data_IF_811031866341
#
_entry.id   IF_811031866341
#
_cell.length_a   1.000
_cell.length_b   1.000
_cell.length_c   1.000
_cell.angle_alpha   90.00
_cell.angle_beta   90.00
_cell.angle_gamma   90.00
#
_symmetry.space_group_name_H-M   'P 1'
#
loop_
_entity.id
_entity.type
_entity.pdbx_description
1 polymer ?
#
# COMPACT_ATOMS: atom_id res chain seq x y z
N UNK A 1 1.66 -22.55 -7.89
CA UNK A 1 0.49 -22.31 -9.11
C UNK A 1 1.04 -21.28 -9.66
N UNK A 2 0.22 -20.57 -11.00
CA UNK A 2 -0.05 -19.39 -11.63
C UNK A 2 -1.65 -18.78 -11.45
N UNK A 3 -1.56 -17.54 -11.50
CA UNK A 3 -2.83 -17.21 -11.34
C UNK A 3 -3.83 -17.48 -12.97
N UNK A 4 -5.26 -17.66 -12.06
CA UNK A 4 -6.31 -18.07 -12.96
C UNK A 4 -7.08 -17.01 -13.49
N UNK A 5 -6.87 -15.65 -13.71
CA UNK A 5 -7.31 -14.30 -14.04
C UNK A 5 -6.35 -13.55 -15.03
N UNK A 6 -7.21 -12.57 -15.59
CA UNK A 6 -6.36 -12.35 -16.70
C UNK A 6 -5.70 -10.54 -15.64
N UNK A 7 -4.28 -11.12 -15.75
CA UNK A 7 -3.63 -9.68 -14.88
C UNK A 7 -3.45 -8.64 -15.51
N UNK A 8 -4.02 -8.15 -17.04
CA UNK A 8 -3.95 -7.05 -17.46
C UNK A 8 -4.79 -6.35 -17.38
N UNK A 9 -6.13 -6.97 -17.67
CA UNK A 9 -7.43 -6.45 -17.70
C UNK A 9 -7.30 -6.67 -16.03
N UNK A 10 -7.04 -7.01 -14.51
CA UNK A 10 -6.94 -6.94 -13.66
C UNK A 10 -6.68 -5.35 -12.72
N UNK A 11 -5.36 -5.08 -14.01
CA UNK A 11 -4.08 -4.61 -13.52
C UNK A 11 -4.89 -2.82 -14.27
N UNK A 12 -5.74 -2.79 -15.05
CA UNK A 12 -6.59 -1.83 -16.13
C UNK A 12 -7.95 -1.49 -15.06
N UNK A 13 -9.24 -2.68 -14.48
CA UNK A 13 -10.00 -2.32 -13.56
C UNK A 13 -8.86 -1.44 -12.42
N UNK A 14 -7.85 -1.82 -11.69
CA UNK A 14 -7.97 -1.16 -10.65
C UNK A 14 -6.94 0.18 -10.52
N UNK A 15 -6.70 -0.06 -11.68
CA UNK A 15 -6.03 1.46 -11.71
C UNK A 15 -7.09 2.75 -12.51
N UNK A 16 -8.42 2.20 -13.00
CA UNK A 16 -9.49 3.16 -12.99
C UNK A 16 -10.35 2.81 -12.16
N UNK A 17 -10.47 2.11 -11.16
CA UNK A 17 -11.30 1.92 -9.90
C UNK A 17 -10.52 1.47 -8.51
N UNK A 18 -9.23 1.78 -8.43
CA UNK A 18 -8.63 1.59 -6.88
C UNK A 18 -9.49 1.07 -5.68
N UNK A 19 -9.54 0.19 -5.09
CA UNK A 19 -10.41 -0.45 -4.20
C UNK A 19 -9.41 -0.46 -2.42
N UNK A 20 -8.75 -0.66 -3.19
CA UNK A 20 -7.82 -1.31 -1.85
C UNK A 20 -6.71 -0.61 -1.88
N UNK A 21 -5.65 0.37 -1.18
CA UNK A 21 -4.47 0.40 -0.63
C UNK A 21 -3.88 -0.06 0.15
N UNK A 22 -2.68 -0.60 0.21
CA UNK A 22 -1.62 -1.05 1.58
C UNK A 22 -0.23 -0.37 1.79
N UNK A 23 -0.44 0.12 2.59
CA UNK A 23 1.00 0.57 3.18
C UNK A 23 2.21 -0.43 4.04
N UNK A 24 3.32 -0.53 3.10
CA UNK A 24 4.10 -1.41 3.50
C UNK A 24 4.22 -2.66 2.82
N UNK A 25 5.03 -2.46 1.77
CA UNK A 25 5.67 -3.58 0.86
C UNK A 25 6.12 -4.41 1.10
N UNK A 26 6.65 -4.88 2.11
CA UNK A 26 7.10 -5.96 3.01
C UNK A 26 6.80 -7.31 2.59
N UNK A 27 7.46 -8.41 3.51
CA UNK A 27 7.02 -9.80 3.24
C UNK A 27 5.54 -9.98 3.47
N UNK A 28 5.34 -9.25 4.69
CA UNK A 28 4.21 -9.86 5.21
C UNK A 28 2.76 -9.21 4.43
N UNK A 29 3.12 -8.21 3.77
CA UNK A 29 2.13 -7.83 2.59
C UNK A 29 1.95 -9.04 1.43
N UNK A 30 3.23 -9.21 1.11
CA UNK A 30 3.22 -10.15 -0.49
C UNK A 30 2.91 -10.95 -0.33
N UNK A 31 3.21 -12.01 0.71
CA UNK A 31 3.11 -13.54 1.08
C UNK A 31 1.55 -13.46 1.76
N UNK A 32 0.91 -12.55 1.92
CA UNK A 32 -0.45 -13.26 2.98
C UNK A 32 -1.88 -11.74 2.31
N UNK A 33 -1.90 -10.47 2.44
CA UNK A 33 -2.45 -9.50 2.01
C UNK A 33 -2.50 -10.05 0.04
N UNK A 34 -2.01 -9.85 -0.01
CA UNK A 34 -1.73 -10.01 -1.72
C UNK A 34 -1.93 -11.32 -2.55
N UNK A 35 -1.82 -12.73 -1.17
CA UNK A 35 -2.19 -13.92 -1.94
C UNK A 35 -3.55 -14.45 -1.48
N UNK A 36 -4.12 -13.23 -0.28
CA UNK A 36 -5.62 -13.16 -0.19
C UNK A 36 -6.11 -12.37 -1.36
N UNK A 37 -5.95 -11.88 -2.09
CA UNK A 37 -7.03 -11.02 -2.99
C UNK A 37 -7.20 -11.71 -4.08
N UNK A 38 -5.16 -12.49 -4.68
CA UNK A 38 -4.92 -13.80 -5.31
C UNK A 38 -6.32 -14.76 -5.41
N UNK A 39 -6.07 -15.22 -4.15
CA UNK A 39 -7.30 -15.98 -4.10
C UNK A 39 -8.57 -15.78 -4.60
N UNK A 40 -9.18 -14.55 -4.18
CA UNK A 40 -10.33 -13.44 -4.83
C UNK A 40 -10.54 -13.47 -6.07
N UNK A 41 -9.58 -13.22 -7.06
CA UNK A 41 -9.64 -13.09 -8.15
C UNK A 41 -9.39 -14.54 -8.72
N UNK A 42 -8.84 -15.54 -8.31
CA UNK A 42 -8.83 -16.56 -8.62
C UNK A 42 -10.18 -17.19 -8.91
N UNK A 43 -10.99 -16.98 -7.98
CA UNK A 43 -12.09 -17.16 -7.92
C UNK A 43 -13.72 -16.42 -8.48
N UNK A 44 -13.23 -15.33 -9.01
CA UNK A 44 -13.59 -14.70 -9.73
C UNK A 44 -14.58 -13.77 -8.64
N UNK A 45 -14.10 -13.47 -7.65
CA UNK A 45 -15.03 -12.66 -6.30
C UNK A 45 -14.85 -11.21 -6.51
N UNK A 46 -13.48 -11.03 -7.35
CA UNK A 46 -13.03 -9.42 -7.04
C UNK A 46 -12.86 -9.54 -8.86
N UNK A 47 -12.20 -8.26 -9.72
CA UNK A 47 -12.15 -8.22 -10.45
C UNK A 47 -10.97 -6.76 -10.66
N UNK A 48 -10.01 -6.62 -9.53
CA UNK A 48 -9.52 -5.62 -9.75
C UNK A 48 -8.07 -6.11 -8.23
N UNK A 49 -7.45 -5.69 -8.50
CA UNK A 49 -5.85 -6.10 -7.50
C UNK A 49 -5.98 -4.87 -6.57
N UNK A 50 -4.80 -4.94 -5.69
CA UNK A 50 -4.00 -4.04 -4.83
C UNK A 50 -3.19 -2.84 -5.52
N UNK A 51 -3.40 -1.89 -4.57
CA UNK A 51 -2.15 -1.00 -4.83
C UNK A 51 -1.36 -1.04 -3.26
N UNK A 52 -0.07 -1.01 -4.20
CA UNK A 52 1.07 -0.80 -2.32
C UNK A 52 1.84 0.35 -2.64
N UNK A 53 1.93 1.00 -1.09
CA UNK A 53 2.67 2.36 -1.06
C UNK A 53 3.79 1.66 -0.23
N UNK A 54 5.06 2.17 -0.46
CA UNK A 54 6.27 1.92 0.63
C UNK A 54 6.96 3.40 1.00
N UNK A 55 7.04 3.82 2.00
CA UNK A 55 7.39 4.84 2.62
C UNK A 55 8.61 5.02 3.53
N UNK A 56 9.20 3.85 3.90
CA UNK A 56 10.24 3.55 4.51
C UNK A 56 11.44 3.05 3.26
N UNK A 57 11.71 1.76 2.93
CA UNK A 57 12.49 1.22 2.09
C UNK A 57 11.87 1.56 0.58
N UNK A 58 12.53 2.90 0.03
CA UNK A 58 12.11 2.45 -1.14
C UNK A 58 12.70 1.66 -2.49
N UNK A 59 14.01 1.38 -2.23
CA UNK A 59 14.37 0.35 -2.80
C UNK A 59 13.85 -0.98 -3.29
N UNK A 60 12.88 -1.04 -2.03
CA UNK A 60 12.05 -2.58 -1.90
C UNK A 60 11.28 -2.17 -3.48
N UNK A 61 10.50 -1.21 -3.94
CA UNK A 61 10.07 -1.03 -5.33
C UNK A 61 10.92 -1.36 -6.21
N UNK A 62 12.35 -0.45 -6.50
CA UNK A 62 13.24 -0.80 -8.00
C UNK A 62 13.62 -2.25 -7.40
N UNK A 63 13.65 -2.37 -6.31
CA UNK A 63 14.28 -4.36 -6.24
C UNK A 63 13.40 -5.63 -6.57
N UNK A 64 12.34 -5.47 -6.10
CA UNK A 64 11.62 -6.35 -5.92
C UNK A 64 9.99 -6.26 -6.46
N UNK A 65 9.62 -4.94 -6.83
CA UNK A 65 8.38 -5.09 -7.49
C UNK A 65 8.67 -4.81 -9.66
N UNK A 66 9.53 -3.45 -9.63
CA UNK A 66 9.64 -2.85 -10.99
C UNK A 66 10.40 -3.96 -11.58
N UNK A 67 11.52 -4.87 -11.45
CA UNK A 67 12.19 -6.05 -12.63
C UNK A 67 11.27 -7.04 -12.38
N UNK A 68 9.82 -7.20 -11.46
CA UNK A 68 9.48 -8.49 -11.81
C UNK A 68 7.71 -8.39 -12.06
N UNK A 69 7.92 -7.11 -12.76
CA UNK A 69 6.32 -6.90 -13.14
C UNK A 69 5.38 -6.94 -11.96
N UNK A 70 5.39 -6.50 -11.01
CA UNK A 70 4.86 -6.77 -9.77
C UNK A 70 4.69 -8.25 -9.17
N UNK A 71 4.95 -9.24 -9.98
CA UNK A 71 4.74 -10.18 -9.61
C UNK A 71 5.73 -10.93 -8.38
N UNK A 72 4.87 -11.92 -7.23
CA UNK A 72 5.92 -12.32 -6.25
C UNK A 72 5.68 -13.52 -6.38
N UNK A 73 6.70 -14.68 -5.84
CA UNK A 73 6.62 -15.98 -5.61
C UNK A 73 6.97 -15.95 -3.86
N UNK A 74 5.28 -16.67 -3.54
CA UNK A 74 5.37 -17.27 -2.18
C UNK A 74 5.61 -18.73 -2.54
N UNK A 75 6.41 -19.15 -1.16
CA UNK A 75 6.88 -20.76 -1.24
C UNK A 75 6.23 -21.15 0.24
N UNK A 76 5.37 -21.93 0.39
CA UNK A 76 4.98 -22.24 1.51
C UNK A 76 5.57 -23.75 1.57
N UNK A 77 6.58 -24.04 2.65
CA UNK A 77 6.99 -24.91 3.32
C UNK A 77 6.22 -25.43 4.17
N UNK A 78 6.11 -26.99 4.10
CA UNK A 78 4.94 -28.10 4.63
C UNK A 78 5.44 -28.82 5.63
N UNK A 79 4.67 -29.17 6.76
CA UNK A 79 5.85 -30.15 7.75
C UNK A 79 5.65 -31.64 6.91
N UNK A 80 5.30 -32.15 5.70
CA UNK A 80 5.56 -33.23 5.20
C UNK A 80 6.94 -33.16 4.55
N UNK A 81 8.06 -31.80 4.38
CA UNK A 81 8.83 -30.99 3.77
C UNK A 81 8.53 -30.79 2.53
N UNK A 82 7.51 -30.96 1.67
CA UNK A 82 7.32 -30.46 0.62
C UNK A 82 6.85 -29.06 0.65
N UNK A 83 7.31 -28.62 -0.60
CA UNK A 83 7.10 -26.63 -0.87
C UNK A 83 6.02 -26.49 -2.25
N UNK A 84 4.75 -25.90 -1.68
CA UNK A 84 4.27 -25.53 -2.85
C UNK A 84 4.93 -23.73 -3.14
N UNK A 85 4.30 -23.44 -4.55
CA UNK A 85 5.17 -22.02 -5.04
C UNK A 85 3.57 -21.61 -5.78
N UNK A 86 3.35 -20.61 -5.62
CA UNK A 86 2.43 -19.87 -5.62
C UNK A 86 2.76 -18.08 -6.47
N UNK A 87 2.92 -17.96 -7.84
CA UNK A 87 3.08 -16.90 -8.31
C UNK A 87 1.59 -16.00 -8.19
N UNK A 88 1.95 -15.05 -7.21
CA UNK A 88 0.71 -13.57 -6.36
C UNK A 88 1.34 -12.80 -8.06
N UNK A 89 0.34 -12.76 -8.33
CA UNK A 89 0.19 -11.08 -9.17
C UNK A 89 -0.91 -10.22 -9.02
N UNK A 90 -1.41 -9.95 -7.60
CA UNK A 90 -2.93 -9.31 -7.54
C UNK A 90 -2.01 -7.82 -6.87
N UNK A 91 -0.53 -7.76 -7.49
CA UNK A 91 -0.35 -6.14 -6.96
C UNK A 91 -0.88 -5.53 -8.07
N UNK A 92 -1.50 -4.57 -8.21
CA UNK A 92 -1.38 -4.21 -9.79
C UNK A 92 -0.71 -2.53 -10.38
N UNK A 93 -0.28 -1.70 -8.88
CA UNK A 93 0.65 -0.71 -8.90
C UNK A 93 1.43 -0.77 -7.64
N UNK A 94 2.76 -0.46 -7.22
CA UNK A 94 3.99 -0.46 -6.45
C UNK A 94 4.22 0.87 -6.29
N UNK A 95 3.84 2.12 -5.32
CA UNK A 95 4.32 3.02 -5.70
C UNK A 95 5.05 3.82 -4.37
N UNK A 96 6.39 4.64 -4.57
CA UNK A 96 6.98 5.29 -3.22
C UNK A 96 5.91 6.39 -2.89
N UNK A 97 5.82 6.00 -1.38
CA UNK A 97 5.28 7.01 -0.57
C UNK A 97 5.85 8.25 -0.20
N UNK A 98 6.06 9.02 -1.13
CA UNK A 98 7.24 10.27 -1.30
C UNK A 98 6.91 10.94 -2.07
N UNK A 99 6.09 12.53 -1.17
CA UNK A 99 6.31 13.31 -1.53
C UNK A 99 7.39 14.23 -2.27
N UNK A 100 8.78 13.89 -2.24
CA UNK A 100 9.56 14.41 -3.45
C UNK A 100 9.55 13.81 -4.54
N UNK A 101 9.03 12.56 -4.86
CA UNK A 101 8.67 11.92 -5.65
C UNK A 101 6.89 12.30 -7.12
N UNK A 102 7.20 13.75 -7.15
CA UNK A 102 5.79 14.27 -7.59
C UNK A 102 5.04 13.34 -9.22
N UNK A 103 5.61 12.07 -8.80
CA UNK A 103 4.87 11.11 -10.08
C UNK A 103 4.07 10.42 -9.35
N UNK A 104 4.92 9.85 -8.56
CA UNK A 104 4.21 8.47 -7.81
C UNK A 104 3.49 9.29 -6.38
N UNK A 105 3.67 10.32 -5.87
CA UNK A 105 2.64 11.20 -4.86
C UNK A 105 1.65 11.80 -5.55
N UNK A 106 1.38 12.28 -6.80
CA UNK A 106 0.48 12.35 -7.61
C UNK A 106 -0.65 11.28 -7.93
N UNK A 107 -0.11 10.29 -8.20
CA UNK A 107 -0.98 8.64 -8.73
C UNK A 107 -1.21 8.75 -7.10
N UNK A 108 -0.98 8.86 -5.76
CA UNK A 108 -1.12 8.34 -4.48
C UNK A 108 -2.33 9.47 -4.37
N UNK A 109 -2.65 10.96 -4.89
CA UNK A 109 -3.65 11.52 -4.72
C UNK A 109 -4.74 11.11 -5.39
N UNK A 110 -4.52 11.10 -7.06
CA UNK A 110 -5.49 10.18 -7.81
C UNK A 110 -6.10 9.44 -7.26
N UNK A 111 -5.58 7.99 -6.17
CA UNK A 111 -6.20 7.00 -5.95
C UNK A 111 -7.22 7.31 -4.79
N UNK A 112 -6.50 8.52 -3.76
CA UNK A 112 -7.22 8.68 -2.35
C UNK A 112 -8.61 9.86 -3.05
N UNK A 113 -8.55 10.36 -3.75
CA UNK A 113 -9.62 11.06 -4.73
C UNK A 113 -10.98 10.23 -5.26
N UNK A 114 -10.38 8.57 -5.70
CA UNK A 114 -11.24 8.15 -6.32
C UNK A 114 -12.24 7.92 -5.21
N UNK A 115 -13.62 7.95 -5.81
CA UNK A 115 -14.86 7.39 -4.78
C UNK A 115 -14.67 5.85 -4.83
N UNK A 116 -14.03 5.07 -5.42
CA UNK A 116 -13.97 3.55 -5.60
C UNK A 116 -13.22 3.02 -4.24
N UNK A 117 -11.94 3.89 -4.05
CA UNK A 117 -10.77 3.47 -2.62
C UNK A 117 -12.12 3.07 -1.15
N UNK A 118 -12.19 1.78 -0.77
CA UNK A 118 -13.25 1.43 0.36
C UNK A 118 -12.18 1.47 1.19
N UNK A 119 -11.04 0.93 1.32
CA UNK A 119 -9.90 1.03 2.46
C UNK A 119 -8.52 1.07 2.00
N UNK A 120 -7.90 1.59 3.42
CA UNK A 120 -6.32 1.56 3.62
C UNK A 120 -5.82 1.17 4.83
N UNK A 121 -5.24 0.13 4.20
CA UNK A 121 -4.31 -1.38 4.89
C UNK A 121 -3.10 -0.72 5.86
N UNK A 122 -2.25 -1.14 6.62
CA UNK A 122 -1.07 -0.78 6.90
C UNK A 122 -0.63 -1.93 7.53
N UNK A 123 1.05 -2.19 7.55
CA UNK A 123 1.87 -3.45 7.95
C UNK A 123 3.08 -2.26 8.04
N UNK A 124 3.08 -1.96 8.98
CA UNK A 124 4.31 -0.71 9.15
C UNK A 124 4.62 -0.67 10.75
N UNK A 125 5.83 -0.78 11.01
CA UNK A 125 6.65 -0.71 12.44
C UNK A 125 5.85 0.61 13.16
N UNK A 126 5.95 0.33 14.60
CA UNK A 126 5.60 1.75 15.79
C UNK A 126 5.91 3.04 15.34
N UNK A 127 7.41 3.08 14.79
CA UNK A 127 7.51 4.36 14.14
C UNK A 127 7.03 4.75 13.29
N UNK A 128 6.70 4.06 11.92
CA UNK A 128 5.67 4.89 11.01
C UNK A 128 4.35 5.94 11.89
N UNK A 129 3.72 5.19 13.21
CA UNK A 129 2.46 5.81 13.91
C UNK A 129 2.99 6.21 14.56
N UNK A 130 4.88 6.91 15.16
CA UNK A 130 4.82 8.16 16.12
C UNK A 130 5.18 8.86 15.61
N UNK A 131 4.25 10.13 16.29
CA UNK A 131 4.69 11.65 16.19
C UNK A 131 5.06 12.31 17.23
N UNK A 132 5.82 11.45 18.44
CA UNK A 132 7.05 12.43 19.42
C UNK A 132 7.89 11.15 19.79
N UNK A 133 8.92 11.80 19.95
CA UNK A 133 9.95 10.54 19.96
C UNK A 133 9.92 10.43 21.65
N UNK A 134 10.91 9.08 22.36
CA UNK A 134 10.91 8.42 23.63
C UNK A 134 10.87 9.21 24.86
N UNK A 135 11.11 10.93 24.27
CA UNK A 135 10.93 12.11 25.47
C UNK A 135 9.24 12.59 25.36
N UNK A 136 8.54 12.41 24.66
CA UNK A 136 7.23 12.96 24.58
C UNK A 136 7.02 14.16 23.61
N UNK A 137 8.31 14.40 23.03
CA UNK A 137 8.87 15.79 22.17
C UNK A 137 8.40 15.63 20.65
N UNK A 138 7.44 16.18 19.91
CA UNK A 138 7.24 16.21 18.92
C UNK A 138 8.54 16.24 18.00
N UNK A 139 8.70 15.43 17.15
CA UNK A 139 9.50 15.23 16.36
C UNK A 139 9.93 16.01 15.05
N UNK A 140 10.93 16.50 14.66
CA UNK A 140 11.22 17.77 13.91
C UNK A 140 10.45 17.28 12.57
N UNK A 141 10.39 16.74 11.73
CA UNK A 141 9.69 16.06 10.28
C UNK A 141 8.07 16.78 10.45
N UNK A 142 7.26 16.09 11.99
CA UNK A 142 5.96 16.25 11.92
C UNK A 142 6.03 17.65 12.70
N UNK A 143 6.81 18.24 13.36
CA UNK A 143 6.60 19.81 13.13
C UNK A 143 6.74 20.75 12.07
N UNK A 144 7.76 20.24 11.20
CA UNK A 144 8.28 21.14 9.93
C UNK A 144 6.28 20.64 8.93
N UNK A 145 5.80 19.42 9.07
CA UNK A 145 4.92 19.43 8.53
C UNK A 145 3.26 20.16 9.10
N UNK A 146 3.42 20.19 10.45
CA UNK A 146 2.42 21.05 11.25
C UNK A 146 2.32 22.44 10.49
N UNK A 147 4.05 23.01 10.13
CA UNK A 147 3.75 24.39 10.00
C UNK A 147 3.91 24.67 7.70
N UNK A 148 4.01 23.83 7.58
CA UNK A 148 4.26 23.54 5.64
C UNK A 148 2.59 23.02 5.28
N UNK A 149 2.08 22.82 5.98
CA UNK A 149 0.85 22.32 5.45
C UNK A 149 0.82 20.80 4.47
N UNK A 150 -0.23 20.39 3.89
CA UNK A 150 -0.60 19.42 3.47
C UNK A 150 0.31 19.29 1.84
N UNK A 151 0.81 20.17 1.48
CA UNK A 151 1.34 20.00 -0.01
C UNK A 151 2.72 19.42 -0.01
N UNK A 152 3.38 19.27 0.51
CA UNK A 152 4.44 18.34 0.66
C UNK A 152 5.30 18.20 1.86
N UNK A 153 4.46 17.65 2.57
CA UNK A 153 4.54 16.35 3.90
C UNK A 153 5.71 15.57 3.66
N UNK A 154 6.53 15.56 4.92
CA UNK A 154 8.16 14.82 4.82
C UNK A 154 7.51 13.40 6.16
N UNK A 155 6.88 13.62 6.96
CA UNK A 155 6.56 12.55 7.61
C UNK A 155 5.99 11.54 6.96
N UNK A 156 6.14 10.36 8.20
CA UNK A 156 4.83 9.41 7.39
C UNK A 156 3.42 9.91 7.44
N UNK A 157 3.19 9.79 8.91
CA UNK A 157 1.85 10.20 8.85
C UNK A 157 0.99 11.66 8.38
N UNK A 158 2.39 12.40 8.09
CA UNK A 158 1.91 13.99 7.59
C UNK A 158 1.54 13.17 5.96
N UNK A 159 2.45 12.68 5.31
CA UNK A 159 2.20 11.75 4.12
C UNK A 159 0.86 11.16 4.07
N UNK A 160 0.53 10.46 4.65
CA UNK A 160 -1.62 9.58 4.96
C UNK A 160 -1.89 10.99 5.31
N UNK A 161 -1.89 11.93 6.31
CA UNK A 161 -2.73 12.81 6.61
C UNK A 161 -3.25 14.13 5.29
N UNK A 162 -1.58 13.91 4.55
CA UNK A 162 -2.29 15.17 3.08
C UNK A 162 -2.82 13.89 2.12
N UNK A 163 -2.66 12.76 2.08
CA UNK A 163 -3.65 11.75 1.00
C UNK A 163 -5.32 11.97 1.40
N UNK A 164 -5.51 11.61 2.92
CA UNK A 164 -7.11 11.98 3.40
C UNK A 164 -7.42 13.43 3.41
N UNK A 165 -6.71 14.31 3.26
CA UNK A 165 -6.82 15.77 3.13
C UNK A 165 -7.66 15.93 1.86
N UNK A 166 -6.67 15.23 0.78
CA UNK A 166 -6.54 15.64 -0.62
C UNK A 166 -8.06 14.80 -1.16
N UNK A 167 -8.54 14.07 -0.12
CA UNK A 167 -9.65 13.19 -0.27
C UNK A 167 -10.82 14.21 0.02
N UNK A 168 -10.61 14.71 1.63
CA UNK A 168 -11.30 15.51 1.79
C UNK A 168 -12.07 16.43 1.10
N UNK A 169 -10.76 17.44 0.69
CA UNK A 169 -11.40 18.56 -0.73
C UNK A 169 -12.00 17.98 -1.93
N UNK A 170 -11.63 16.89 -2.22
CA UNK A 170 -12.16 16.09 -3.87
C UNK A 170 -13.41 15.62 -3.30
N UNK A 171 -14.42 15.83 -2.44
CA UNK A 171 -15.60 15.48 -1.55
C UNK A 171 -15.70 13.53 -1.89
N UNK A 172 -14.38 13.42 -1.88
CA UNK A 172 -14.69 11.69 -2.19
C UNK A 172 -15.17 10.85 -0.98
N UNK A 173 -15.81 9.73 -1.19
CA UNK A 173 -16.76 9.16 0.09
C UNK A 173 -15.63 8.55 0.93
N UNK A 174 -15.77 8.59 2.40
CA UNK A 174 -15.34 8.05 3.26
C UNK A 174 -14.68 6.66 3.55
N UNK A 175 -13.34 6.10 3.99
CA UNK A 175 -13.16 5.09 3.55
C UNK A 175 -12.45 4.57 5.08
N UNK A 176 -12.40 2.86 4.99
CA UNK A 176 -11.87 2.51 6.48
C UNK A 176 -10.41 2.70 6.12
N UNK A 177 -9.96 3.32 7.27
CA UNK A 177 -8.14 3.02 7.84
C UNK A 177 -8.05 1.82 8.95
N UNK A 178 -7.63 0.76 8.14
CA UNK A 178 -7.05 -0.32 9.11
C UNK A 178 -5.91 -0.13 9.39
N UNK A 179 -5.48 -0.04 10.56
CA UNK A 179 -4.10 -0.39 11.24
C UNK A 179 -4.00 -1.39 11.90
N UNK A 180 -2.87 -2.10 11.60
CA UNK A 180 -2.47 -3.08 12.78
C UNK A 180 -2.13 -2.81 14.15
N UNK A 181 -2.97 -3.08 14.98
CA UNK A 181 -2.72 -2.61 16.51
C UNK A 181 -1.75 -4.18 16.73
N UNK A 182 -0.40 -3.30 17.39
CA UNK A 182 0.62 -3.93 17.90
C UNK A 182 0.37 -3.91 19.76
N UNK A 183 -0.64 -3.82 19.97
CA UNK A 183 -1.01 -4.09 21.55
C UNK A 183 0.22 -5.18 21.97
N UNK A 184 0.44 -4.46 22.95
CA UNK A 184 1.52 -4.82 23.82
C UNK A 184 1.29 -4.80 25.20
#
# INVERSE_FOLDING_TARGET
>A
KLPEYNIEKMRENTKSKPFWIHFGAGNLFRAFHARVVQNMLNVGAIDRGLVVAEGFDYEIIKKMYEPHDNLGLVATLKSDGSIDKDVVASVAEALPLDSADEKAYNRLKEIFANDSLQMATFTITEKGYSLVNAKGETMADVAADFEAGPDKPSSYMGKVASLLYNRYVNGAKPIAMVSRSEER
#
